data_IF_331486230591
#
_entry.id   IF_331486230591
#
_cell.length_a   1.000
_cell.length_b   1.000
_cell.length_c   1.000
_cell.angle_alpha   90.00
_cell.angle_beta   90.00
_cell.angle_gamma   90.00
#
_symmetry.space_group_name_H-M   'P 1'
#
loop_
_entity.id
_entity.type
_entity.pdbx_description
1 polymer ?
#
# COMPACT_ATOMS: atom_id res chain seq x y z
N UNK A 1 5.71 -16.11 -11.95
CA UNK A 1 4.49 -15.97 -11.14
C UNK A 1 4.30 -14.13 -11.43
N UNK A 2 4.94 -13.17 -11.35
CA UNK A 2 4.92 -12.12 -11.97
C UNK A 2 4.16 -11.49 -13.11
N UNK A 3 4.68 -12.68 -14.38
CA UNK A 3 4.16 -12.10 -15.35
C UNK A 3 2.57 -12.57 -15.61
N UNK A 4 2.54 -13.74 -14.79
CA UNK A 4 1.20 -14.26 -14.91
C UNK A 4 -0.09 -13.47 -14.57
N UNK A 5 0.16 -12.39 -13.31
CA UNK A 5 -0.56 -11.28 -12.56
C UNK A 5 -1.06 -9.99 -14.04
N UNK A 6 -0.14 -10.22 -14.74
CA UNK A 6 -0.68 -9.12 -16.02
C UNK A 6 -1.59 -9.35 -16.76
N UNK A 7 -1.80 -11.04 -16.55
CA UNK A 7 -3.33 -11.59 -17.32
C UNK A 7 -4.54 -11.61 -16.29
N UNK A 8 -4.38 -11.46 -15.07
CA UNK A 8 -5.76 -11.80 -14.08
C UNK A 8 -6.17 -10.28 -13.24
N UNK A 9 -4.56 -9.10 -13.24
CA UNK A 9 -5.40 -7.84 -12.45
C UNK A 9 -5.86 -7.15 -13.46
N UNK A 10 -7.03 -6.48 -13.60
CA UNK A 10 -7.06 -5.56 -13.93
C UNK A 10 -6.23 -4.21 -14.14
N UNK A 11 -5.96 -3.29 -14.80
CA UNK A 11 -5.63 -1.91 -14.60
C UNK A 11 -6.51 -1.33 -13.89
N UNK A 12 -5.36 -0.54 -12.71
CA UNK A 12 -6.24 0.48 -12.20
C UNK A 12 -7.43 1.27 -12.64
N UNK A 13 -8.60 1.82 -11.67
CA UNK A 13 -9.70 2.51 -12.28
C UNK A 13 -8.87 3.93 -12.54
N UNK A 14 -7.86 4.48 -11.79
CA UNK A 14 -7.69 6.14 -11.39
C UNK A 14 -6.72 5.78 -12.24
N UNK A 15 -5.75 4.95 -12.91
CA UNK A 15 -4.81 5.24 -14.26
C UNK A 15 -5.21 4.97 -15.17
N UNK A 16 -6.51 4.37 -15.34
CA UNK A 16 -7.25 4.96 -16.75
C UNK A 16 -8.05 5.94 -16.97
N UNK A 17 -8.09 6.67 -15.77
CA UNK A 17 -9.07 8.43 -15.62
C UNK A 17 -7.77 8.73 -15.72
N UNK A 18 -6.47 8.87 -15.27
CA UNK A 18 -5.27 9.70 -15.58
C UNK A 18 -5.19 9.82 -17.07
N UNK A 19 -5.13 8.64 -17.36
CA UNK A 19 -4.79 8.79 -19.68
C UNK A 19 -6.17 8.72 -20.18
N UNK A 20 -7.39 9.80 -19.57
CA UNK A 20 -7.90 9.63 -20.75
C UNK A 20 -9.05 8.89 -20.74
N UNK A 21 -8.98 7.43 -20.43
CA UNK A 21 -9.80 6.51 -20.56
C UNK A 21 -10.67 6.02 -19.43
N UNK A 22 -11.93 7.28 -19.53
CA UNK A 22 -12.55 7.14 -18.17
C UNK A 22 -14.08 5.91 -18.47
N UNK A 23 -14.11 5.42 -19.74
CA UNK A 23 -15.62 4.81 -20.09
C UNK A 23 -14.80 3.45 -19.89
N UNK A 24 -13.58 2.99 -19.89
CA UNK A 24 -13.19 1.63 -19.49
C UNK A 24 -13.22 2.01 -17.83
N UNK A 25 -13.10 2.47 -17.72
CA UNK A 25 -12.92 2.64 -15.50
C UNK A 25 -14.42 2.24 -15.49
N UNK A 26 -15.21 2.89 -16.52
CA UNK A 26 -16.47 2.59 -15.22
C UNK A 26 -16.98 1.34 -15.92
N UNK A 27 -16.28 0.55 -17.25
CA UNK A 27 -16.96 -0.47 -17.17
C UNK A 27 -15.98 -1.34 -16.29
N UNK A 28 -14.57 -1.42 -15.33
CA UNK A 28 -14.11 -1.91 -14.88
C UNK A 28 -15.13 -2.18 -13.16
N UNK A 29 -14.63 -0.71 -13.09
CA UNK A 29 -15.50 -0.55 -11.77
C UNK A 29 -16.93 -1.07 -11.68
N UNK A 30 -18.13 -1.27 -12.67
CA UNK A 30 -19.17 -1.75 -12.87
C UNK A 30 -18.94 -3.63 -12.88
N UNK A 31 -17.74 -4.43 -13.59
CA UNK A 31 -17.65 -5.29 -12.84
C UNK A 31 -17.46 -5.87 -12.21
N UNK A 32 -16.28 -4.78 -11.37
CA UNK A 32 -16.39 -5.65 -9.55
C UNK A 32 -17.00 -5.45 -8.95
N UNK A 33 -18.24 -3.98 -9.19
CA UNK A 33 -19.27 -4.08 -8.41
C UNK A 33 -20.26 -5.20 -8.14
N UNK A 34 -20.37 -6.13 -9.89
CA UNK A 34 -20.97 -6.75 -9.89
C UNK A 34 -20.56 -8.31 -9.69
N UNK A 35 -19.24 -8.46 -9.47
CA UNK A 35 -18.97 -9.65 -8.66
C UNK A 35 -18.76 -9.55 -7.00
N UNK A 36 -18.78 -7.84 -6.64
CA UNK A 36 -19.11 -7.83 -5.54
C UNK A 36 -20.69 -7.93 -4.69
N UNK A 37 -21.43 -8.36 -6.02
CA UNK A 37 -22.53 -9.00 -5.81
C UNK A 37 -23.64 -6.82 -5.13
N UNK A 38 -22.83 -6.09 -5.37
CA UNK A 38 -23.07 -4.28 -5.04
C UNK A 38 -23.55 -4.08 -6.61
N UNK A 39 -24.77 -3.00 -6.64
CA UNK A 39 -25.11 -2.59 -7.81
C UNK A 39 -24.93 -0.81 -6.96
N UNK A 40 -24.53 -0.56 -8.29
CA UNK A 40 -23.77 0.53 -8.17
C UNK A 40 -24.36 1.50 -9.19
N UNK A 41 -25.64 3.01 -8.81
CA UNK A 41 -26.08 3.12 -9.47
C UNK A 41 -25.25 4.36 -10.70
N UNK A 42 -25.59 3.91 -12.21
CA UNK A 42 -24.64 4.55 -13.35
C UNK A 42 -24.38 6.24 -13.19
N UNK A 43 -25.23 6.88 -12.49
CA UNK A 43 -25.36 8.60 -12.24
C UNK A 43 -24.39 8.81 -11.17
N UNK A 44 -24.03 7.58 -10.14
CA UNK A 44 -23.18 7.99 -9.27
C UNK A 44 -22.11 7.94 -9.46
N UNK A 45 -21.68 6.68 -10.33
CA UNK A 45 -20.41 6.03 -10.66
C UNK A 45 -20.05 7.35 -11.60
N UNK A 46 -20.67 7.63 -12.85
CA UNK A 46 -20.16 9.36 -13.63
C UNK A 46 -19.35 10.09 -12.73
N UNK A 47 -20.40 10.60 -11.71
CA UNK A 47 -20.09 11.91 -10.18
C UNK A 47 -18.61 11.23 -9.75
N UNK A 48 -18.70 10.02 -9.69
CA UNK A 48 -16.69 9.86 -8.95
C UNK A 48 -16.15 9.77 -10.26
N UNK A 49 -16.25 9.24 -11.36
CA UNK A 49 -15.07 9.49 -12.44
C UNK A 49 -15.10 11.43 -13.03
N UNK A 50 -16.01 11.93 -12.77
CA UNK A 50 -15.91 13.33 -12.55
C UNK A 50 -15.47 14.02 -11.85
N UNK A 51 -15.62 13.67 -10.52
CA UNK A 51 -15.07 14.28 -9.40
C UNK A 51 -13.39 13.79 -9.68
N UNK A 52 -12.93 12.41 -9.93
CA UNK A 52 -11.73 12.00 -10.04
C UNK A 52 -10.93 12.92 -11.19
N UNK A 53 -11.35 12.76 -12.18
CA UNK A 53 -11.25 13.55 -13.19
C UNK A 53 -10.95 14.86 -13.73
N UNK A 54 -11.31 15.51 -12.56
CA UNK A 54 -11.48 17.41 -11.61
C UNK A 54 -10.63 17.36 -11.08
N UNK A 55 -10.00 16.23 -10.31
CA UNK A 55 -9.06 16.46 -8.60
C UNK A 55 -8.15 16.04 -9.83
N UNK A 56 -7.61 15.24 -10.67
CA UNK A 56 -6.34 15.26 -11.59
C UNK A 56 -6.20 16.53 -12.81
N UNK A 57 -7.57 17.26 -13.27
CA UNK A 57 -6.95 18.13 -13.88
C UNK A 57 -6.81 19.47 -12.43
N UNK A 58 -6.88 19.85 -11.48
CA UNK A 58 -6.54 20.78 -10.84
C UNK A 58 -4.66 20.08 -10.76
N UNK A 59 -4.80 19.15 -10.50
CA UNK A 59 -3.37 18.82 -10.41
C UNK A 59 -2.12 19.11 -11.81
N UNK A 60 -2.27 18.87 -12.87
CA UNK A 60 -2.47 19.14 -14.08
C UNK A 60 -1.88 20.19 -14.67
N UNK A 61 -2.86 21.26 -13.49
CA UNK A 61 -2.44 22.86 -13.54
C UNK A 61 -1.21 23.23 -12.80
N UNK A 62 -0.72 22.02 -12.06
CA UNK A 62 0.45 22.67 -11.12
C UNK A 62 1.82 22.14 -11.81
N UNK A 63 2.79 22.40 -11.46
CA UNK A 63 3.86 22.50 -12.55
C UNK A 63 4.28 20.43 -11.89
N UNK A 64 4.72 19.82 -13.34
CA UNK A 64 4.99 18.32 -12.72
C UNK A 64 6.05 18.46 -11.53
N UNK A 65 5.42 17.55 -10.46
CA UNK A 65 6.01 17.58 -9.39
C UNK A 65 7.38 16.97 -9.32
N UNK A 66 8.47 17.42 -9.34
CA UNK A 66 9.91 17.06 -9.36
C UNK A 66 9.94 16.27 -8.24
N UNK A 67 11.07 15.78 -8.26
CA UNK A 67 11.32 14.54 -7.21
C UNK A 67 12.18 15.76 -5.57
N UNK A 68 12.75 17.17 -6.30
CA UNK A 68 12.96 18.15 -5.30
C UNK A 68 12.13 18.89 -4.46
N UNK A 69 10.87 18.81 -5.54
CA UNK A 69 9.60 19.40 -4.51
C UNK A 69 9.18 18.52 -3.10
N UNK A 70 9.41 17.46 -2.70
CA UNK A 70 9.67 16.69 -1.72
C UNK A 70 10.86 17.48 -0.32
N UNK A 71 11.46 18.08 -1.21
CA UNK A 71 12.36 18.83 0.44
C UNK A 71 12.13 20.27 -0.04
N UNK A 72 11.15 20.80 -0.80
CA UNK A 72 10.21 21.98 -1.04
C UNK A 72 9.37 22.29 -0.11
N UNK A 73 8.58 21.30 -0.02
CA UNK A 73 6.87 21.50 0.60
C UNK A 73 7.29 20.73 2.37
N UNK A 74 7.41 21.62 3.29
CA UNK A 74 7.99 21.20 4.95
C UNK A 74 6.88 19.89 5.28
N UNK A 75 5.67 19.85 5.26
CA UNK A 75 4.69 18.82 5.49
C UNK A 75 4.92 17.23 4.75
N UNK A 76 5.86 17.82 3.28
CA UNK A 76 6.06 16.65 2.48
C UNK A 76 7.51 15.91 3.04
N UNK A 77 8.38 17.24 3.26
CA UNK A 77 10.11 16.31 4.02
C UNK A 77 9.12 15.57 5.38
N UNK A 78 8.56 16.35 5.83
CA UNK A 78 8.42 15.65 7.21
C UNK A 78 8.18 14.35 7.32
N UNK A 79 6.70 14.12 6.75
CA UNK A 79 6.66 12.52 6.33
C UNK A 79 7.77 11.97 5.42
N UNK A 80 8.22 11.98 4.38
CA UNK A 80 8.94 11.18 3.89
C UNK A 80 10.58 10.75 4.65
N UNK A 81 10.93 11.69 5.40
CA UNK A 81 12.00 11.87 7.06
C UNK A 81 11.08 10.69 7.80
N UNK A 82 9.80 10.75 8.11
CA UNK A 82 9.51 9.48 9.00
C UNK A 82 9.42 8.53 7.86
N UNK A 83 8.83 8.30 6.85
CA UNK A 83 8.94 6.91 6.11
C UNK A 83 10.42 6.33 5.86
N UNK A 84 11.29 6.91 6.09
CA UNK A 84 12.63 7.04 6.05
C UNK A 84 13.43 6.53 6.96
N UNK A 85 13.42 6.61 8.34
CA UNK A 85 13.47 6.38 9.43
C UNK A 85 12.63 5.15 9.49
N UNK A 86 11.23 4.65 9.66
CA UNK A 86 10.58 3.53 9.46
C UNK A 86 11.23 2.74 8.81
N UNK A 87 11.60 2.73 8.01
CA UNK A 87 12.39 1.91 6.96
C UNK A 87 13.83 1.31 6.97
N UNK A 88 14.58 2.18 7.81
CA UNK A 88 15.58 2.33 8.12
C UNK A 88 15.60 1.16 9.49
N UNK A 89 14.90 1.91 10.72
CA UNK A 89 14.57 0.62 11.59
C UNK A 89 14.07 -0.61 11.30
N UNK A 90 13.26 -0.65 10.37
CA UNK A 90 12.75 -2.16 10.03
C UNK A 90 13.67 -3.20 9.55
N UNK A 91 14.56 -2.26 8.76
CA UNK A 91 15.44 -2.83 7.76
C UNK A 91 16.71 -3.15 8.83
N UNK A 92 17.27 -2.55 9.56
CA UNK A 92 18.24 -2.68 10.81
C UNK A 92 17.44 -4.44 12.19
N UNK A 93 15.95 -4.05 11.79
CA UNK A 93 15.32 -5.07 12.71
C UNK A 93 15.62 -6.29 12.00
N UNK A 94 15.17 -6.20 11.04
CA UNK A 94 15.10 -7.48 10.15
C UNK A 94 16.30 -8.25 9.93
N UNK A 95 17.92 -7.41 9.42
CA UNK A 95 18.79 -8.05 9.21
C UNK A 95 19.66 -8.00 10.95
N UNK A 96 19.37 -7.41 11.75
CA UNK A 96 19.55 -7.64 12.94
C UNK A 96 19.28 -9.82 13.29
N UNK A 97 17.78 -9.68 13.55
CA UNK A 97 17.23 -10.90 13.23
C UNK A 97 17.90 -11.76 12.26
N UNK A 98 17.84 -11.66 11.32
CA UNK A 98 19.10 -12.25 10.35
C UNK A 98 20.37 -13.20 10.36
N UNK A 99 20.98 -11.71 11.40
CA UNK A 99 22.52 -11.70 11.59
C UNK A 99 22.39 -12.76 13.08
N UNK A 100 21.60 -12.19 13.85
CA UNK A 100 21.26 -13.27 15.14
C UNK A 100 20.84 -14.86 14.95
N UNK A 101 20.26 -15.28 13.79
CA UNK A 101 19.49 -16.26 13.70
C UNK A 101 21.04 -17.65 13.48
N UNK A 102 21.79 -16.61 12.93
CA UNK A 102 23.64 -17.38 12.83
C UNK A 102 23.79 -17.81 14.29
N UNK A 103 23.82 -17.34 15.16
CA UNK A 103 24.52 -16.99 16.53
C UNK A 103 23.49 -17.60 17.45
N UNK A 104 22.67 -18.35 17.14
CA UNK A 104 21.37 -18.99 17.83
C UNK A 104 21.85 -20.62 17.58
N UNK A 105 22.78 -21.03 18.86
CA UNK A 105 22.97 -22.12 18.33
C UNK A 105 21.88 -23.20 18.68
N UNK A 106 21.74 -24.02 17.32
CA UNK A 106 20.91 -24.88 16.47
C UNK A 106 20.67 -25.37 15.45
N UNK A 107 19.83 -26.02 14.65
CA UNK A 107 19.64 -26.39 13.01
C UNK A 107 19.04 -25.01 12.24
N UNK A 108 20.00 -24.05 11.64
CA UNK A 108 19.80 -22.88 11.15
C UNK A 108 18.51 -22.72 10.09
N UNK A 109 17.78 -24.03 9.12
CA UNK A 109 16.81 -24.41 8.96
C UNK A 109 15.29 -24.23 9.40
N UNK A 110 15.79 -24.93 10.42
CA UNK A 110 14.27 -25.26 11.60
C UNK A 110 14.30 -23.74 12.49
N UNK A 111 15.23 -22.73 12.95
CA UNK A 111 15.57 -21.31 13.04
C UNK A 111 14.32 -20.61 11.97
N UNK A 112 15.02 -20.88 10.98
CA UNK A 112 14.02 -19.99 9.59
C UNK A 112 12.72 -20.89 9.44
N UNK A 113 12.05 -21.67 9.44
CA UNK A 113 11.22 -22.40 9.44
C UNK A 113 10.37 -21.91 10.44
N UNK A 114 10.52 -21.87 11.73
CA UNK A 114 9.98 -20.82 12.55
C UNK A 114 9.52 -19.56 12.72
N UNK A 115 10.65 -19.09 12.40
CA UNK A 115 10.57 -17.47 12.05
C UNK A 115 9.16 -17.29 11.36
N UNK A 116 9.63 -18.17 9.71
CA UNK A 116 7.94 -17.59 8.85
C UNK A 116 7.03 -17.92 9.68
N UNK A 117 7.12 -19.21 10.12
CA UNK A 117 5.71 -19.63 11.21
C UNK A 117 5.10 -18.63 11.91
N UNK A 118 5.86 -17.56 12.67
CA UNK A 118 5.69 -16.83 13.31
C UNK A 118 4.88 -15.63 12.42
N UNK A 119 4.94 -15.70 11.41
CA UNK A 119 4.88 -14.26 10.51
C UNK A 119 3.27 -14.34 10.58
N UNK A 120 2.88 -15.19 10.32
CA UNK A 120 1.33 -16.02 9.62
C UNK A 120 0.47 -15.42 10.88
N UNK A 121 0.74 -15.81 11.69
CA UNK A 121 -0.54 -15.45 13.09
C UNK A 121 -0.39 -13.67 13.08
N UNK A 122 1.25 -13.17 13.05
CA UNK A 122 1.30 -11.90 13.45
C UNK A 122 0.56 -10.94 12.36
N UNK A 123 0.81 -11.33 10.77
CA UNK A 123 0.06 -10.92 9.56
C UNK A 123 -1.86 -10.58 9.95
N UNK A 124 -2.01 -11.91 10.55
CA UNK A 124 -3.46 -12.26 10.40
C UNK A 124 -3.80 -11.31 11.75
N UNK A 125 -3.13 -10.93 13.20
CA UNK A 125 -3.30 -10.07 13.98
C UNK A 125 -3.38 -9.04 13.55
N UNK A 126 -2.67 -8.35 12.04
CA UNK A 126 -2.54 -7.11 11.88
C UNK A 126 -3.28 -7.01 11.02
N UNK A 127 -4.03 -7.38 10.35
CA UNK A 127 -4.71 -7.16 9.62
C UNK A 127 -6.36 -6.95 10.01
N UNK A 128 -5.91 -7.66 11.39
CA UNK A 128 -7.37 -7.73 12.10
C UNK A 128 -7.39 -6.25 12.80
N UNK A 129 -6.17 -6.09 13.39
CA UNK A 129 -6.11 -4.78 14.23
C UNK A 129 -5.86 -3.59 13.49
N UNK A 130 -5.75 -3.64 12.38
CA UNK A 130 -5.84 -2.14 11.46
C UNK A 130 -6.81 -1.73 10.85
N UNK A 131 -7.90 -2.80 10.84
CA UNK A 131 -9.31 -2.03 10.44
C UNK A 131 -9.99 -1.54 11.85
N UNK A 132 -9.65 -1.95 13.35
CA UNK A 132 -10.15 -1.46 13.57
C UNK A 132 -9.33 -0.91 14.69
N UNK A 133 -7.80 -0.36 14.78
CA UNK A 133 -7.72 0.88 15.74
C UNK A 133 -6.57 1.79 14.58
N UNK A 134 -6.73 1.72 13.98
CA UNK A 134 -5.96 2.53 12.84
C UNK A 134 -4.56 2.64 12.67
N UNK A 135 -3.97 3.22 11.32
CA UNK A 135 -2.44 2.45 11.19
C UNK A 135 -1.32 3.09 11.91
N UNK A 136 -1.63 4.53 12.52
CA UNK A 136 -0.63 5.18 13.31
C UNK A 136 -0.30 4.43 14.61
N UNK A 137 -1.10 3.73 15.68
CA UNK A 137 -1.50 3.13 16.49
C UNK A 137 -0.48 1.91 16.72
N UNK A 138 -0.77 1.21 15.41
CA UNK A 138 -0.06 -0.40 15.37
C UNK A 138 0.67 -0.33 14.89
N UNK A 139 1.86 0.80 13.82
CA UNK A 139 3.39 1.34 13.50
C UNK A 139 3.61 1.42 14.88
N UNK A 140 3.37 2.88 15.64
CA UNK A 140 3.89 3.30 16.80
C UNK A 140 4.11 2.15 18.09
N UNK A 141 3.12 1.27 18.13
CA UNK A 141 2.87 0.17 19.33
C UNK A 141 4.12 -0.88 18.66
N UNK A 142 3.81 -1.34 17.61
CA UNK A 142 4.41 -2.13 16.70
C UNK A 142 6.11 -2.20 16.79
N UNK A 143 6.17 -0.95 16.88
CA UNK A 143 7.46 0.06 16.95
C UNK A 143 8.33 -0.09 18.54
N UNK A 144 7.74 0.32 19.29
CA UNK A 144 8.00 0.45 21.02
C UNK A 144 8.17 -0.91 21.29
N UNK A 145 7.43 -1.80 20.92
CA UNK A 145 7.20 -3.46 21.27
C UNK A 145 8.40 -4.09 20.89
N UNK A 146 9.38 -4.25 19.65
CA UNK A 146 10.04 -4.77 18.68
C UNK A 146 11.45 -4.29 19.20
#
# INVERSE_FOLDING_TARGET
LFLSYWWFIPESSRWLISNNRPTEAIILIQKVAKSNKVTVPSDVLDKLVEEDKAALESDKNEPKPSLLDVFKHPNLRRKALLIFFDWFVNSGTYYGLSWNTNNLGGNPLLNFVISGAVEIPAYSFLLLTLNRWGRRTILCGCMIFA
#
